data_IF_876878075124
#
_entry.id   IF_876878075124
#
_cell.length_a   1.000
_cell.length_b   1.000
_cell.length_c   1.000
_cell.angle_alpha   90.00
_cell.angle_beta   90.00
_cell.angle_gamma   90.00
#
_symmetry.space_group_name_H-M   'P 1'
#
loop_
_entity.id
_entity.type
_entity.pdbx_description
1 polymer ?
#
# COMPACT_ATOMS: atom_id res chain seq x y z
N UNK A 1 -15.05 22.85 1.74
CA UNK A 1 -14.07 23.28 1.39
C UNK A 1 -13.53 23.51 3.23
N UNK A 2 -12.40 22.17 3.43
CA UNK A 2 -12.13 22.69 4.96
C UNK A 2 -11.72 23.90 4.94
N UNK A 3 -12.04 24.80 6.49
CA UNK A 3 -11.43 26.16 6.64
C UNK A 3 -10.31 26.48 7.18
N UNK A 4 -9.30 25.20 7.61
CA UNK A 4 -8.48 24.91 8.52
C UNK A 4 -6.83 25.04 7.63
N UNK A 5 -5.89 25.70 8.08
CA UNK A 5 -4.88 25.19 7.69
C UNK A 5 -4.39 23.81 7.84
N UNK A 6 -4.23 22.32 7.43
CA UNK A 6 -4.06 21.24 7.74
C UNK A 6 -2.67 21.29 8.54
N UNK A 7 -2.23 21.00 10.12
CA UNK A 7 -0.90 20.90 10.16
C UNK A 7 0.11 20.32 9.53
N UNK A 8 1.06 21.17 9.34
CA UNK A 8 2.18 20.21 8.50
C UNK A 8 3.61 20.19 9.19
N UNK A 9 4.39 18.64 9.20
CA UNK A 9 5.35 18.69 9.91
C UNK A 9 6.20 18.30 8.76
N UNK A 10 7.92 18.65 8.77
CA UNK A 10 8.65 18.31 7.87
C UNK A 10 9.22 17.11 8.32
N UNK A 11 9.42 15.81 7.49
CA UNK A 11 10.56 14.47 8.07
C UNK A 11 11.01 14.25 6.32
N UNK A 12 12.11 13.28 6.84
CA UNK A 12 12.73 12.63 5.94
C UNK A 12 12.33 11.27 5.62
N UNK A 13 11.88 10.64 4.59
CA UNK A 13 11.65 8.79 5.01
C UNK A 13 12.83 7.99 5.05
N UNK A 14 13.90 8.79 4.54
CA UNK A 14 15.18 7.96 4.41
C UNK A 14 15.98 8.86 5.90
N UNK A 15 15.81 9.61 6.64
CA UNK A 15 16.50 9.85 8.01
C UNK A 15 15.19 9.35 9.18
N UNK A 16 14.81 8.21 9.89
CA UNK A 16 14.77 7.97 11.15
C UNK A 16 14.17 8.71 12.04
N UNK A 17 15.37 9.35 12.21
CA UNK A 17 15.35 10.60 13.38
C UNK A 17 14.45 11.74 13.12
N UNK A 18 14.10 11.80 12.24
CA UNK A 18 13.39 13.29 11.47
C UNK A 18 11.48 12.34 11.74
N UNK A 19 11.17 11.69 12.14
CA UNK A 19 9.87 10.81 11.57
C UNK A 19 8.67 10.82 12.61
N UNK A 20 9.85 10.96 14.05
CA UNK A 20 8.87 10.95 15.11
C UNK A 20 8.16 11.88 15.83
N UNK A 21 8.48 12.94 15.60
CA UNK A 21 7.37 14.24 15.36
C UNK A 21 6.30 13.92 14.14
N UNK A 22 6.17 13.30 13.26
CA UNK A 22 5.24 12.95 12.19
C UNK A 22 4.16 12.22 12.75
N UNK A 23 4.68 11.03 13.47
CA UNK A 23 3.86 9.88 14.11
C UNK A 23 3.48 9.99 15.53
N UNK A 24 3.94 10.78 16.04
CA UNK A 24 3.49 11.38 17.47
C UNK A 24 1.78 11.91 17.20
N UNK A 25 1.30 11.68 18.50
CA UNK A 25 -0.13 11.21 18.83
C UNK A 25 -1.39 10.91 17.54
N UNK A 26 -0.89 10.20 16.37
CA UNK A 26 -1.70 9.72 15.53
C UNK A 26 -2.56 8.87 15.58
N UNK A 27 -3.53 8.75 15.52
CA UNK A 27 -4.06 7.44 15.35
C UNK A 27 -4.35 6.44 14.13
N UNK A 28 -3.58 7.08 12.88
CA UNK A 28 -3.80 6.66 11.51
C UNK A 28 -2.26 7.03 10.74
N UNK A 29 -2.19 5.91 9.87
CA UNK A 29 -1.00 7.12 8.61
C UNK A 29 -1.28 6.62 7.61
N UNK A 30 -1.48 7.18 6.65
CA UNK A 30 -1.44 7.19 5.03
C UNK A 30 -0.21 6.93 4.24
N UNK A 31 -0.10 6.48 3.64
CA UNK A 31 1.52 6.06 2.71
C UNK A 31 0.82 6.21 1.51
N UNK A 32 1.20 7.32 0.54
CA UNK A 32 1.03 7.90 -0.79
C UNK A 32 2.12 8.34 -1.60
N UNK A 33 3.28 8.01 -0.60
CA UNK A 33 4.69 8.45 -1.29
C UNK A 33 5.06 7.37 -2.54
N UNK A 34 6.04 8.29 -3.04
CA UNK A 34 6.40 7.79 -4.37
C UNK A 34 7.96 8.36 -4.63
N UNK A 35 8.79 7.31 -5.63
CA UNK A 35 9.86 7.97 -6.17
C UNK A 35 10.05 7.90 -7.65
N UNK A 36 11.38 8.74 -8.03
CA UNK A 36 11.51 8.37 -9.45
C UNK A 36 12.92 8.14 -9.48
N UNK A 37 13.48 8.07 -8.27
CA UNK A 37 14.83 7.71 -8.02
C UNK A 37 15.20 6.44 -8.42
N UNK A 38 14.91 5.57 -9.32
CA UNK A 38 15.03 4.04 -9.98
C UNK A 38 15.27 2.84 -8.49
N UNK A 39 15.63 2.03 -8.68
CA UNK A 39 16.19 0.98 -8.37
C UNK A 39 16.12 1.17 -6.34
N UNK A 40 17.51 2.05 -6.31
CA UNK A 40 18.09 2.73 -5.11
C UNK A 40 16.83 3.67 -4.23
N UNK A 41 16.03 4.62 -5.10
CA UNK A 41 15.04 5.31 -4.81
C UNK A 41 13.47 4.22 -4.34
N UNK A 42 13.87 3.47 -5.13
CA UNK A 42 12.32 2.68 -4.19
C UNK A 42 12.85 2.04 -2.88
N UNK A 43 14.09 1.29 -3.35
CA UNK A 43 14.41 0.90 -1.99
C UNK A 43 14.23 1.38 -0.71
N UNK A 44 15.06 2.66 -1.05
CA UNK A 44 15.07 3.23 0.23
C UNK A 44 14.03 4.29 0.83
N UNK A 45 12.88 4.77 -0.09
CA UNK A 45 12.32 5.61 0.04
C UNK A 45 10.61 4.82 0.04
N UNK A 46 10.21 4.29 -0.77
CA UNK A 46 9.38 3.22 -0.62
C UNK A 46 9.16 1.75 -0.01
N UNK A 47 10.34 1.25 0.28
CA UNK A 47 10.17 0.19 1.17
C UNK A 47 10.87 0.78 2.33
N UNK A 48 12.15 1.94 2.47
CA UNK A 48 12.66 2.14 3.44
C UNK A 48 11.67 3.20 4.31
N UNK A 49 11.09 3.75 3.70
CA UNK A 49 10.35 4.69 4.31
C UNK A 49 8.66 4.14 5.23
N UNK A 50 8.69 3.58 4.75
CA UNK A 50 7.60 2.31 5.14
C UNK A 50 8.03 1.74 6.53
N UNK A 51 9.48 1.41 6.45
CA UNK A 51 9.76 0.46 7.34
C UNK A 51 10.01 1.70 8.31
N UNK A 52 10.50 2.90 8.51
CA UNK A 52 11.34 3.89 9.26
C UNK A 52 10.20 4.50 10.19
N UNK A 53 8.96 4.44 9.39
CA UNK A 53 7.50 5.20 9.98
C UNK A 53 7.28 3.72 10.90
N UNK A 54 7.05 2.56 10.24
CA UNK A 54 6.89 1.49 11.11
C UNK A 54 7.22 1.59 12.35
N UNK A 55 8.70 1.50 12.22
CA UNK A 55 9.91 1.78 13.58
C UNK A 55 9.35 2.75 14.21
N UNK A 56 8.86 3.70 13.98
CA UNK A 56 8.22 5.25 15.02
C UNK A 56 7.44 5.34 15.50
N UNK A 57 6.29 3.91 14.65
CA UNK A 57 5.09 4.20 15.33
C UNK A 57 5.43 3.09 16.57
N UNK A 58 6.24 2.14 16.52
CA UNK A 58 6.66 1.31 17.16
C UNK A 58 5.19 0.27 17.77
N UNK A 59 4.94 -0.15 19.12
CA UNK A 59 3.95 -1.11 19.26
C UNK A 59 2.49 -0.14 19.00
N UNK A 60 2.37 0.79 19.29
CA UNK A 60 1.13 1.63 19.70
C UNK A 60 0.04 1.50 18.53
N UNK A 61 -1.04 0.87 18.52
CA UNK A 61 -2.24 0.89 17.60
C UNK A 61 -2.51 2.40 16.88
N UNK A 62 -2.00 1.48 15.77
CA UNK A 62 -2.15 2.77 14.53
C UNK A 62 -2.68 2.23 13.22
N UNK A 63 -3.85 2.98 12.92
CA UNK A 63 -4.65 2.32 11.59
C UNK A 63 -3.47 2.91 10.27
N UNK A 64 -3.04 1.62 9.68
CA UNK A 64 -2.40 1.96 8.01
C UNK A 64 -3.21 1.76 7.23
N UNK A 65 -3.18 2.53 5.81
CA UNK A 65 -3.56 2.50 4.65
C UNK A 65 -2.85 2.97 3.92
N UNK A 66 -2.24 1.72 3.29
CA UNK A 66 -0.55 1.53 2.59
C UNK A 66 -1.07 1.45 0.78
N UNK A 67 -0.55 2.60 -0.25
CA UNK A 67 -0.59 2.43 -1.59
C UNK A 67 0.32 1.89 -1.94
N UNK A 68 0.52 1.28 -3.07
CA UNK A 68 1.15 0.30 -3.90
C UNK A 68 0.91 0.22 -5.37
N UNK A 69 1.09 -0.75 -5.96
CA UNK A 69 0.19 -0.41 -7.35
C UNK A 69 -0.17 -2.02 -8.11
N UNK A 70 -1.05 -1.90 -8.85
CA UNK A 70 -1.75 -2.92 -9.38
C UNK A 70 -0.29 -3.77 -10.18
N UNK A 71 -0.55 -4.92 -10.12
CA UNK A 71 0.54 -6.11 -10.75
C UNK A 71 1.98 -6.39 -10.08
N UNK A 72 2.13 -6.07 -8.63
CA UNK A 72 3.12 -6.19 -7.50
C UNK A 72 3.79 -7.25 -7.61
N UNK A 73 3.12 -8.74 -8.20
CA UNK A 73 3.35 -9.66 -8.39
C UNK A 73 4.06 -10.08 -9.56
N UNK A 74 4.40 -9.05 -10.76
CA UNK A 74 4.37 -9.21 -12.41
C UNK A 74 5.90 -8.76 -12.12
N UNK A 75 6.58 -9.93 -11.62
CA UNK A 75 8.31 -9.67 -11.54
C UNK A 75 8.85 -9.28 -12.95
N UNK A 76 8.21 -10.35 -13.61
CA UNK A 76 9.19 -10.50 -15.52
C UNK A 76 9.01 -9.46 -16.30
N UNK A 77 7.83 -8.44 -15.73
CA UNK A 77 6.98 -7.36 -16.44
C UNK A 77 8.65 -6.50 -16.78
N UNK A 78 8.55 -6.13 -18.07
CA UNK A 78 9.81 -5.06 -18.69
C UNK A 78 9.92 -3.82 -18.16
N UNK A 79 9.06 -3.67 -17.17
CA UNK A 79 9.08 -1.85 -16.17
C UNK A 79 9.65 -2.63 -15.26
N UNK A 80 9.41 -3.76 -14.00
CA UNK A 80 10.21 -4.83 -12.87
C UNK A 80 11.10 -4.73 -13.27
N UNK A 81 11.93 -5.56 -14.12
CA UNK A 81 12.83 -5.71 -14.53
C UNK A 81 13.89 -4.80 -14.92
N UNK A 82 13.57 -3.18 -15.00
CA UNK A 82 14.33 -2.10 -15.29
C UNK A 82 14.47 -1.54 -13.96
N UNK A 83 13.43 -1.44 -12.92
CA UNK A 83 13.18 -0.46 -11.71
C UNK A 83 13.21 -1.12 -10.56
N UNK A 84 12.97 -2.91 -10.78
CA UNK A 84 12.49 -3.18 -9.04
C UNK A 84 11.69 -3.02 -8.12
N UNK A 85 10.87 -1.75 -9.28
CA UNK A 85 9.77 -1.36 -8.39
C UNK A 85 8.27 -1.90 -7.37
N UNK A 86 7.84 -3.25 -8.37
CA UNK A 86 7.40 -4.30 -7.94
C UNK A 86 7.48 -4.93 -6.84
N UNK A 87 9.20 -5.67 -6.82
CA UNK A 87 10.02 -6.30 -6.32
C UNK A 87 10.13 -5.37 -4.35
N UNK A 88 10.25 -4.75 -4.47
CA UNK A 88 10.68 -3.37 -3.39
C UNK A 88 9.03 -3.34 -3.01
N UNK A 89 7.79 -2.62 -3.65
CA UNK A 89 6.50 -2.56 -3.08
C UNK A 89 5.77 -3.29 -2.25
N UNK A 90 5.96 -4.88 -3.08
CA UNK A 90 5.56 -6.00 -2.51
C UNK A 90 6.44 -6.36 -1.40
N UNK A 91 7.48 -6.15 -1.03
CA UNK A 91 8.59 -6.01 0.32
C UNK A 91 8.05 -5.07 1.25
N UNK A 92 7.24 -3.82 0.97
CA UNK A 92 6.88 -2.76 1.57
C UNK A 92 5.29 -3.35 2.38
N UNK A 93 4.71 -4.18 1.22
CA UNK A 93 3.85 -4.51 2.44
C UNK A 93 4.04 -5.43 3.06
N UNK A 94 4.36 -6.35 2.80
CA UNK A 94 4.97 -7.09 3.99
C UNK A 94 5.47 -7.03 5.39
N UNK A 95 6.14 -5.47 5.65
CA UNK A 95 6.70 -5.00 6.27
C UNK A 95 5.00 -4.20 7.19
N UNK A 96 4.41 -3.99 6.30
CA UNK A 96 2.71 -3.58 7.29
C UNK A 96 2.27 -4.66 7.96
N UNK A 97 1.88 -6.04 7.17
CA UNK A 97 1.54 -7.13 7.43
C UNK A 97 2.41 -7.51 8.48
N UNK A 98 3.67 -7.69 8.84
CA UNK A 98 4.51 -8.15 10.42
C UNK A 98 4.27 -7.18 11.32
N UNK A 99 3.89 -5.62 11.21
CA UNK A 99 4.07 -4.73 12.15
C UNK A 99 2.78 -4.92 13.22
N UNK A 100 1.97 -5.66 12.54
CA UNK A 100 0.50 -5.95 13.47
C UNK A 100 -0.42 -5.45 13.65
N UNK A 101 -0.26 -3.85 13.31
CA UNK A 101 -1.02 -2.88 13.28
C UNK A 101 -2.24 -3.28 12.20
N UNK A 102 -3.69 -2.90 12.84
CA UNK A 102 -4.73 -3.27 11.85
C UNK A 102 -4.52 -2.02 10.24
N UNK A 103 -4.33 -3.20 9.04
CA UNK A 103 -4.23 -1.94 8.09
C UNK A 103 -5.29 -2.34 6.85
N UNK A 104 -5.13 -1.35 5.97
CA UNK A 104 -5.56 -1.81 4.06
C UNK A 104 -4.49 -1.46 3.39
N UNK A 105 -4.06 -2.28 2.48
CA UNK A 105 -3.35 -2.42 1.09
C UNK A 105 -4.43 -2.23 -0.21
N UNK A 106 -3.91 -1.03 -0.69
CA UNK A 106 -4.17 -0.43 -1.81
C UNK A 106 -3.20 -0.78 -3.14
N UNK A 107 -3.52 -1.54 -4.08
CA UNK A 107 -2.52 -1.68 -5.54
C UNK A 107 -3.88 -0.74 -6.39
N UNK A 108 -3.39 0.19 -6.70
CA UNK A 108 -4.08 1.16 -7.51
C UNK A 108 -4.09 0.89 -9.08
N UNK A 109 -4.47 0.84 -9.87
CA UNK A 109 -4.57 0.89 -11.33
C UNK A 109 -3.81 2.08 -12.07
N UNK A 110 -3.71 2.30 -13.18
CA UNK A 110 -3.03 3.30 -13.70
C UNK A 110 -3.80 4.56 -13.60
N UNK A 111 -3.02 6.08 -13.32
CA UNK A 111 -3.35 6.68 -12.95
C UNK A 111 -3.68 7.89 -14.13
N UNK A 112 -5.04 8.32 -13.93
CA UNK A 112 -5.30 9.47 -14.54
C UNK A 112 -5.45 8.99 -16.53
N UNK A 113 -5.70 7.56 -16.36
CA UNK A 113 -5.69 6.99 -17.73
C UNK A 113 -7.39 6.63 -17.80
N UNK A 114 -8.46 7.08 -16.99
CA UNK A 114 -9.52 7.43 -17.01
C UNK A 114 -10.09 7.76 -17.77
N UNK A 115 -11.61 7.91 -18.32
CA UNK A 115 -12.65 8.90 -18.57
C UNK A 115 -12.91 9.59 -17.36
N UNK A 116 -14.31 10.47 -17.53
CA UNK A 116 -15.02 10.53 -16.62
C UNK A 116 -15.95 10.34 -16.31
N UNK A 117 -16.84 9.28 -17.12
CA UNK A 117 -17.71 8.07 -17.06
C UNK A 117 -17.09 6.52 -15.57
N UNK A 118 -15.91 6.52 -15.87
CA UNK A 118 -15.21 5.73 -15.08
C UNK A 118 -15.13 5.46 -13.57
N UNK A 119 -16.71 5.72 -13.33
CA UNK A 119 -16.81 5.84 -11.74
C UNK A 119 -17.03 4.81 -10.86
N UNK A 120 -17.15 3.92 -11.19
CA UNK A 120 -17.67 2.58 -10.56
C UNK A 120 -16.21 1.70 -10.41
N UNK A 121 -16.15 1.61 -9.02
CA UNK A 121 -15.25 1.28 -8.30
C UNK A 121 -15.10 -0.47 -8.22
N UNK A 122 -14.30 -1.08 -8.82
CA UNK A 122 -13.94 -2.72 -8.42
C UNK A 122 -12.56 -2.89 -7.54
N UNK A 123 -12.72 -3.61 -6.58
CA UNK A 123 -11.97 -4.32 -6.22
C UNK A 123 -11.69 -5.76 -6.11
N UNK A 124 -10.10 -6.18 -6.40
CA UNK A 124 -10.11 -7.07 -7.22
C UNK A 124 -8.77 -7.72 -6.32
N UNK A 125 -8.41 -8.75 -6.36
CA UNK A 125 -7.73 -9.75 -6.01
C UNK A 125 -6.94 -10.83 -6.59
N UNK A 126 -5.40 -10.81 -6.69
CA UNK A 126 -4.77 -11.92 -7.12
C UNK A 126 -3.90 -10.96 -8.64
N UNK A 127 -3.97 -9.83 -8.59
CA UNK A 127 -3.15 -9.56 -9.96
C UNK A 127 -3.08 -10.50 -11.23
N UNK A 128 -4.97 -10.68 -11.59
CA UNK A 128 -4.83 -11.06 -13.31
C UNK A 128 -4.93 -10.55 -13.88
N UNK A 129 -4.77 -9.28 -13.60
CA UNK A 129 -4.53 -8.31 -15.28
C UNK A 129 -3.07 -7.76 -15.55
N UNK A 130 -2.59 -8.79 -16.31
CA UNK A 130 -0.98 -8.13 -16.61
C UNK A 130 -0.50 -7.84 -18.08
N UNK A 131 -1.71 -7.37 -18.65
CA UNK A 131 -1.13 -6.88 -19.97
C UNK A 131 0.29 -5.63 -19.68
N UNK A 132 0.76 -5.11 -18.66
CA UNK A 132 1.68 -3.93 -18.48
C UNK A 132 1.20 -2.63 -18.45
N UNK A 133 0.05 -2.20 -19.41
CA UNK A 133 -0.54 -1.15 -19.81
C UNK A 133 -1.85 -1.01 -19.10
N UNK A 134 -2.53 0.35 -19.47
CA UNK A 134 -3.82 1.03 -19.00
C UNK A 134 -4.54 -0.13 -19.45
N UNK A 135 -4.76 -1.25 -20.23
CA UNK A 135 -5.65 -2.14 -20.07
C UNK A 135 -5.76 -3.00 -18.99
N UNK A 136 -5.06 -2.92 -17.66
CA UNK A 136 -4.80 -4.21 -16.84
C UNK A 136 -6.05 -2.94 -15.64
N UNK A 137 -6.84 -2.12 -16.04
CA UNK A 137 -7.20 -0.84 -15.31
C UNK A 137 -7.05 0.57 -14.96
N UNK A 138 -7.97 1.67 -15.08
CA UNK A 138 -7.58 2.51 -15.03
C UNK A 138 -8.19 3.46 -13.34
N UNK A 139 -7.66 4.62 -12.78
CA UNK A 139 -8.45 4.78 -11.76
C UNK A 139 -7.81 6.51 -11.31
N UNK A 140 -8.98 7.45 -10.97
CA UNK A 140 -8.70 8.74 -10.92
C UNK A 140 -8.21 9.15 -9.57
N UNK A 141 -7.34 9.73 -9.31
CA UNK A 141 -6.07 9.95 -7.58
C UNK A 141 -7.35 10.40 -6.73
N UNK A 142 -8.58 10.95 -7.36
CA UNK A 142 -9.45 11.04 -6.46
C UNK A 142 -9.96 10.21 -5.86
N UNK A 143 -10.42 9.07 -6.62
CA UNK A 143 -11.10 7.82 -6.27
C UNK A 143 -9.70 6.82 -5.32
N UNK A 144 -8.71 6.72 -5.57
CA UNK A 144 -7.79 6.00 -4.53
C UNK A 144 -7.46 6.70 -3.48
N UNK A 145 -7.93 8.38 -3.33
CA UNK A 145 -8.04 9.48 -2.37
C UNK A 145 -9.25 8.56 -1.29
N UNK A 146 -10.38 8.69 -1.86
CA UNK A 146 -11.71 8.09 -1.37
C UNK A 146 -11.55 6.50 -0.41
N UNK A 147 -10.92 5.78 -1.56
CA UNK A 147 -10.83 4.37 -0.95
C UNK A 147 -9.93 4.41 0.07
N UNK A 148 -8.68 5.08 -0.07
CA UNK A 148 -8.00 5.41 1.30
C UNK A 148 -8.06 5.64 2.70
N UNK A 149 -8.91 7.28 2.51
CA UNK A 149 -9.53 7.59 4.07
C UNK A 149 -10.78 6.43 4.84
N UNK A 150 -11.78 6.32 3.35
CA UNK A 150 -12.91 5.21 3.59
C UNK A 150 -12.22 4.04 4.54
N UNK A 151 -11.27 3.53 3.88
CA UNK A 151 -10.59 2.46 4.75
C UNK A 151 -10.05 2.31 6.19
N UNK A 152 -9.42 3.65 6.58
CA UNK A 152 -9.33 4.01 7.42
C UNK A 152 -10.62 3.89 8.92
N UNK A 153 -11.61 3.93 8.34
CA UNK A 153 -13.15 3.67 9.96
C UNK A 153 -13.55 2.64 9.18
N UNK A 154 -13.42 2.43 8.05
CA UNK A 154 -13.71 0.50 7.98
C UNK A 154 -13.76 -0.84 8.10
N UNK A 155 -14.09 -1.17 9.19
CA UNK A 155 -13.69 -2.59 9.80
C UNK A 155 -13.65 -3.73 8.90
N UNK A 156 -14.73 -3.96 7.58
CA UNK A 156 -14.29 -4.86 6.67
C UNK A 156 -13.54 -4.58 5.90
N UNK A 157 -12.42 -3.22 6.02
CA UNK A 157 -11.34 -3.22 4.86
C UNK A 157 -10.21 -3.61 6.01
N UNK A 158 -10.37 -4.22 7.27
CA UNK A 158 -9.09 -4.57 8.28
C UNK A 158 -8.69 -6.16 7.32
N UNK A 159 -7.19 -5.39 6.97
CA UNK A 159 -6.28 -6.44 7.16
C UNK A 159 -6.97 -7.28 5.43
N UNK A 160 -6.86 -6.28 4.77
CA UNK A 160 -7.67 -6.36 3.53
C UNK A 160 -6.10 -5.81 2.33
N UNK A 161 -6.08 -6.69 1.29
CA UNK A 161 -5.18 -5.70 -0.22
C UNK A 161 -5.93 -6.76 -1.12
N UNK A 162 -6.30 -4.96 -2.29
CA UNK A 162 -6.73 -5.58 -3.39
C UNK A 162 -6.21 -4.35 -4.39
N UNK A 163 -6.28 -4.96 -5.59
CA UNK A 163 -6.45 -4.19 -6.62
C UNK A 163 -7.11 -2.82 -6.74
N UNK A 164 -7.23 -1.77 -7.25
CA UNK A 164 -7.88 -0.52 -7.16
C UNK A 164 -8.23 -0.28 -8.72
N UNK A 165 -9.69 -0.30 -8.96
CA UNK A 165 -9.44 -0.23 -10.75
C UNK A 165 -10.83 0.56 -10.71
N UNK A 166 -11.51 1.35 -11.80
CA UNK A 166 -12.84 2.34 -12.44
C UNK A 166 -13.13 1.72 -13.41
N UNK A 167 -14.17 1.41 -13.50
CA UNK A 167 -15.05 1.06 -14.81
C UNK A 167 -16.12 1.93 -15.15
N UNK A 168 -16.16 1.66 -16.31
CA UNK A 168 -17.98 2.68 -16.43
C UNK A 168 -19.39 2.44 -16.07
N UNK A 169 -19.49 3.23 -15.87
CA UNK A 169 -20.35 2.72 -14.40
C UNK A 169 -21.06 4.54 -13.44
N UNK A 170 -21.89 4.23 -12.56
CA UNK A 170 -21.84 5.50 -11.62
C UNK A 170 -21.03 4.76 -10.35
N UNK A 171 -20.69 6.38 -9.71
CA UNK A 171 -19.77 6.24 -8.49
C UNK A 171 -20.80 5.38 -7.56
N UNK A 172 -20.11 4.36 -6.76
CA UNK A 172 -21.08 3.59 -5.38
C UNK A 172 -21.31 4.87 -4.25
N UNK A 173 -22.46 5.06 -3.59
CA UNK A 173 -22.34 5.60 -2.24
C UNK A 173 -21.73 4.82 -1.28
N UNK A 174 -21.75 3.81 -1.05
CA UNK A 174 -21.38 3.17 -0.04
C UNK A 174 -20.01 1.57 -0.07
N UNK A 175 -18.92 1.86 0.23
CA UNK A 175 -17.92 1.02 -0.14
C UNK A 175 -17.61 0.08 0.87
N UNK A 176 -18.37 -0.15 1.66
CA UNK A 176 -18.29 -1.24 3.05
C UNK A 176 -18.82 -2.37 2.01
N UNK A 177 -19.82 -2.97 1.36
CA UNK A 177 -19.91 -4.14 0.42
C UNK A 177 -18.71 -4.51 -0.22
N UNK A 178 -18.10 -3.35 -0.96
CA UNK A 178 -16.57 -4.03 -1.49
C UNK A 178 -15.78 -4.01 -1.04
N UNK A 179 -15.57 -3.86 0.26
CA UNK A 179 -14.41 -4.24 1.49
C UNK A 179 -14.76 -5.20 2.19
N UNK A 180 -16.16 -5.43 2.33
CA UNK A 180 -16.54 -6.82 3.12
C UNK A 180 -16.14 -8.52 1.97
N UNK A 181 -17.02 -8.04 0.31
CA UNK A 181 -16.29 -9.03 -0.56
C UNK A 181 -15.27 -9.33 -0.59
N UNK A 182 -13.79 -8.93 0.04
CA UNK A 182 -12.51 -9.27 -0.02
C UNK A 182 -12.15 -9.95 0.77
N UNK A 183 -11.25 -10.79 0.32
CA UNK A 183 -10.73 -12.08 1.37
C UNK A 183 -9.64 -11.30 2.02
N UNK A 184 -9.47 -11.74 3.72
CA UNK A 184 -8.87 -10.99 4.53
C UNK A 184 -7.05 -11.58 3.99
N UNK A 185 -6.03 -10.77 4.35
CA UNK A 185 -4.68 -11.70 3.99
C UNK A 185 -4.09 -12.42 5.59
N UNK A 186 -3.98 -13.29 5.55
CA UNK A 186 -3.67 -14.53 6.52
C UNK A 186 -2.30 -15.09 6.74
N UNK A 187 -1.75 -13.98 6.06
CA UNK A 187 0.32 -14.46 5.93
C UNK A 187 0.84 -12.84 5.84
N UNK A 188 2.10 -13.07 5.06
CA UNK A 188 2.99 -11.90 4.77
C UNK A 188 2.46 -11.30 3.13
N UNK A 189 1.90 -12.23 2.55
CA UNK A 189 1.32 -12.02 1.05
C UNK A 189 0.08 -11.64 0.36
N UNK A 190 -0.65 -11.22 0.05
CA UNK A 190 -1.97 -10.65 -0.47
C UNK A 190 -2.94 -12.50 -0.85
N UNK A 191 -4.30 -12.23 -0.68
CA UNK A 191 -4.60 -13.35 -0.86
C UNK A 191 -5.19 -13.48 -2.45
N UNK A 192 -4.63 -14.50 -3.19
CA UNK A 192 -4.17 -15.38 -4.32
C UNK A 192 -3.09 -14.54 -5.12
N UNK A 193 -1.92 -13.96 -4.33
CA UNK A 193 -0.64 -13.21 -5.01
C UNK A 193 -0.09 -14.88 -5.36
N UNK A 194 0.81 -14.56 -6.46
CA UNK A 194 1.83 -16.12 -6.76
C UNK A 194 3.25 -15.94 -5.87
N UNK A 195 3.22 -16.96 -5.26
CA UNK A 195 4.72 -17.52 -4.76
C UNK A 195 5.46 -17.49 -5.80
N UNK A 196 6.31 -16.27 -5.92
CA UNK A 196 7.32 -16.22 -7.44
C UNK A 196 8.07 -15.10 -6.20
N UNK A 197 7.95 -14.54 -4.87
CA UNK A 197 9.13 -13.90 -4.00
C UNK A 197 9.35 -14.57 -2.75
N UNK A 198 9.59 -15.82 -3.26
CA UNK A 198 10.03 -16.57 -1.66
C UNK A 198 10.33 -15.81 -0.33
N UNK A 199 10.59 -15.66 0.75
CA UNK A 199 11.08 -14.97 1.83
C UNK A 199 12.39 -15.58 2.05
N UNK A 200 13.01 -17.05 2.34
CA UNK A 200 13.83 -17.66 1.98
C UNK A 200 14.96 -16.77 0.92
N UNK A 201 14.41 -16.68 -0.23
CA UNK A 201 15.26 -15.65 -0.94
C UNK A 201 15.42 -14.33 -1.18
N UNK A 202 14.86 -13.76 -0.09
CA UNK A 202 14.77 -12.53 -0.03
C UNK A 202 16.28 -11.84 0.77
N UNK A 203 16.79 -10.40 0.58
CA UNK A 203 17.68 -10.14 0.83
C UNK A 203 17.84 -9.95 2.51
N UNK A 204 19.07 -10.20 3.11
CA UNK A 204 19.11 -10.64 4.32
C UNK A 204 18.70 -9.80 5.52
N UNK A 205 19.23 -8.19 4.63
CA UNK A 205 18.30 -7.23 5.57
C UNK A 205 16.84 -7.02 5.64
N UNK A 206 16.45 -7.41 4.34
CA UNK A 206 15.01 -7.25 4.54
C UNK A 206 14.04 -8.62 5.28
N UNK A 207 14.55 -10.07 5.53
CA UNK A 207 14.59 -10.79 6.58
C UNK A 207 14.71 -10.10 7.85
N UNK A 208 15.74 -9.22 8.06
CA UNK A 208 16.08 -8.57 9.93
C UNK A 208 14.51 -7.98 9.90
N UNK A 209 14.62 -6.72 8.81
CA UNK A 209 13.42 -5.99 9.08
C UNK A 209 11.95 -6.75 9.71
N UNK A 210 12.00 -7.79 8.54
CA UNK A 210 10.39 -8.35 8.92
C UNK A 210 10.49 -8.81 10.29
N UNK A 211 11.90 -9.49 10.57
CA UNK A 211 11.61 -10.02 12.08
C UNK A 211 11.78 -9.02 13.03
N UNK A 212 12.51 -8.21 13.10
CA UNK A 212 12.22 -6.53 14.04
C UNK A 212 11.01 -6.53 13.94
N UNK A 213 10.43 -6.40 12.55
CA UNK A 213 8.99 -5.54 13.18
C UNK A 213 7.49 -6.95 13.51
N UNK A 214 8.22 -7.59 13.76
CA UNK A 214 7.29 -9.01 14.35
C UNK A 214 7.69 -9.17 15.90
N UNK A 215 9.17 -8.80 15.77
CA UNK A 215 9.61 -8.45 17.10
C UNK A 215 8.50 -7.73 17.99
N UNK A 216 8.35 -6.52 17.39
CA UNK A 216 7.87 -5.36 17.78
C UNK A 216 6.54 -5.66 18.27
N UNK A 217 5.68 -6.38 16.89
CA UNK A 217 4.30 -6.46 17.39
C UNK A 217 4.01 -7.43 18.43
N UNK A 218 4.66 -8.50 19.05
CA UNK A 218 4.76 -8.74 20.14
C UNK A 218 4.33 -8.29 21.21
N UNK A 219 3.90 -8.59 22.63
CA UNK A 219 3.14 -7.61 23.48
C UNK A 219 4.41 -8.17 24.38
#
# INVERSE_FOLDING_TARGET
RPTGSTPTVTGDLTDPASLHDAVDGVDAVVFTHGTHGGEPGVRDVDYGGVRNVLTAIGPRPVRIALMTAIGVTVRDGAYNRSTRAHDWKRRAERLVRASGHPYTIVRPGWFDYNDDDQRQLHFLQGDTRRAGNASDGVIARSQIADVLVASLTSPAADRKTFELVAERGPAQPDLEPLFAALRPDVGLDGPADVDNQPIASEPTQVRLDLERLTGIAQP
#
